data_IF_123169097567
#
_entry.id   IF_123169097567
#
_cell.length_a   1.000
_cell.length_b   1.000
_cell.length_c   1.000
_cell.angle_alpha   90.00
_cell.angle_beta   90.00
_cell.angle_gamma   90.00
#
_symmetry.space_group_name_H-M   'P 1'
#
loop_
_entity.id
_entity.type
_entity.pdbx_description
1 polymer ?
#
# COMPACT_ATOMS: atom_id res chain seq x y z
N UNK A 1 12.45 23.90 4.46
CA UNK A 1 12.97 24.05 3.22
C UNK A 1 12.67 23.17 2.58
N UNK A 2 11.57 22.95 1.98
CA UNK A 2 10.91 21.82 1.38
C UNK A 2 10.87 22.18 -0.25
N UNK A 3 11.22 21.20 -1.37
CA UNK A 3 11.89 20.93 -2.44
C UNK A 3 10.47 20.13 -3.23
N UNK A 4 9.31 20.49 -3.72
CA UNK A 4 9.38 19.46 -4.63
C UNK A 4 8.98 19.91 -6.18
N UNK A 5 9.70 18.63 -7.08
CA UNK A 5 9.32 18.29 -8.86
C UNK A 5 8.39 17.25 -8.82
N UNK A 6 7.25 17.74 -8.96
CA UNK A 6 6.23 16.56 -9.33
C UNK A 6 6.26 15.70 -10.21
N UNK A 7 7.12 16.10 -11.05
CA UNK A 7 7.16 15.42 -12.68
C UNK A 7 8.40 14.15 -12.63
N UNK A 8 9.33 14.55 -11.15
CA UNK A 8 10.68 13.42 -10.52
C UNK A 8 10.26 13.07 -9.80
N UNK A 9 9.39 13.12 -8.87
CA UNK A 9 9.06 12.55 -8.00
C UNK A 9 8.00 11.06 -8.63
N UNK A 10 7.05 11.40 -9.35
CA UNK A 10 5.85 10.54 -10.19
C UNK A 10 6.94 9.57 -11.50
N UNK A 11 8.58 10.57 -11.81
CA UNK A 11 8.81 9.25 -12.86
C UNK A 11 9.36 8.31 -12.15
N UNK A 12 9.96 8.99 -10.60
CA UNK A 12 10.35 7.60 -9.84
C UNK A 12 9.27 6.60 -9.00
N UNK A 13 8.08 6.93 -9.01
CA UNK A 13 7.53 6.09 -8.60
C UNK A 13 6.62 5.14 -9.01
N UNK A 14 6.57 5.96 -10.64
CA UNK A 14 6.48 4.68 -11.98
C UNK A 14 7.81 4.04 -12.36
N UNK A 15 8.56 4.12 -12.20
CA UNK A 15 10.01 3.35 -12.34
C UNK A 15 9.64 2.05 -11.31
N UNK A 16 9.71 2.62 -9.88
CA UNK A 16 9.30 1.78 -8.69
C UNK A 16 8.54 0.70 -8.92
N UNK A 17 6.91 0.68 -9.06
CA UNK A 17 5.92 0.30 -9.41
C UNK A 17 5.76 -0.26 -10.44
N UNK A 18 6.55 -0.26 -11.45
CA UNK A 18 7.23 -1.23 -12.95
C UNK A 18 8.03 -2.33 -12.29
N UNK A 19 9.01 -1.87 -11.84
CA UNK A 19 10.24 -2.92 -10.70
C UNK A 19 9.22 -3.85 -10.14
N UNK A 20 8.68 -3.24 -9.23
CA UNK A 20 7.64 -4.47 -8.16
C UNK A 20 6.97 -4.98 -8.95
N UNK A 21 6.52 -4.72 -10.52
CA UNK A 21 5.39 -5.59 -11.12
C UNK A 21 6.27 -6.53 -11.49
N UNK A 22 7.49 -6.33 -12.09
CA UNK A 22 8.02 -7.35 -12.97
C UNK A 22 9.09 -8.30 -11.29
N UNK A 23 8.89 -7.86 -10.31
CA UNK A 23 9.11 -8.94 -9.29
C UNK A 23 8.62 -9.99 -8.87
N UNK A 24 6.94 -9.25 -8.84
CA UNK A 24 5.68 -10.42 -8.40
C UNK A 24 5.73 -11.61 -9.63
N UNK A 25 5.90 -11.30 -10.85
CA UNK A 25 6.43 -12.28 -11.83
C UNK A 25 7.63 -13.37 -11.24
N UNK A 26 8.31 -12.80 -10.54
CA UNK A 26 9.21 -13.86 -9.75
C UNK A 26 8.93 -14.38 -8.97
N UNK A 27 8.52 -13.71 -7.60
CA UNK A 27 7.56 -14.52 -7.04
C UNK A 27 6.66 -15.43 -7.20
N UNK A 28 5.76 -15.03 -8.16
CA UNK A 28 4.90 -15.99 -8.54
C UNK A 28 5.16 -17.18 -8.95
N UNK A 29 6.46 -17.32 -10.44
CA UNK A 29 6.87 -18.43 -10.26
C UNK A 29 7.77 -19.02 -9.75
N UNK A 30 8.48 -18.43 -8.88
CA UNK A 30 8.84 -19.52 -7.01
C UNK A 30 7.62 -20.10 -6.84
N UNK A 31 6.97 -19.46 -6.30
CA UNK A 31 5.42 -20.28 -5.97
C UNK A 31 5.14 -21.38 -6.86
N UNK A 32 5.02 -21.54 -7.81
CA UNK A 32 4.63 -22.38 -9.01
C UNK A 32 5.33 -23.56 -8.69
N UNK A 33 7.15 -22.79 -8.65
CA UNK A 33 8.15 -23.98 -8.41
C UNK A 33 7.60 -24.94 -7.32
N UNK A 34 7.30 -24.25 -6.17
CA UNK A 34 6.95 -24.70 -4.99
C UNK A 34 5.92 -25.70 -4.70
N UNK A 35 5.01 -25.31 -5.20
CA UNK A 35 3.59 -26.02 -5.74
C UNK A 35 4.13 -27.43 -6.71
N UNK A 36 5.18 -27.45 -7.59
CA UNK A 36 5.46 -28.35 -7.88
C UNK A 36 6.28 -29.32 -7.23
N UNK A 37 6.91 -29.50 -6.09
CA UNK A 37 7.45 -29.55 -5.45
C UNK A 37 6.74 -30.34 -4.78
N UNK A 38 5.46 -29.82 -3.88
CA UNK A 38 4.53 -30.44 -3.23
C UNK A 38 3.51 -31.64 -4.02
N UNK A 39 3.58 -31.46 -5.25
CA UNK A 39 2.92 -32.25 -6.14
C UNK A 39 4.00 -33.62 -6.12
N UNK A 40 5.03 -34.01 -6.01
CA UNK A 40 5.96 -34.93 -5.98
C UNK A 40 6.04 -36.30 -5.84
N UNK A 41 4.13 -36.48 -5.09
CA UNK A 41 4.06 -37.55 -4.18
C UNK A 41 4.81 -38.62 -4.47
N UNK A 42 4.50 -39.34 -6.03
CA UNK A 42 5.27 -40.62 -5.96
C UNK A 42 7.02 -40.44 -6.52
N UNK A 43 7.46 -39.37 -6.13
CA UNK A 43 9.07 -39.21 -6.89
C UNK A 43 9.27 -39.04 -4.77
N UNK A 44 8.89 -38.00 -4.04
CA UNK A 44 8.90 -37.91 -2.81
C UNK A 44 8.25 -38.66 -1.78
N UNK A 45 8.51 -39.91 -2.04
CA UNK A 45 8.02 -40.68 -1.23
C UNK A 45 8.54 -41.12 0.19
N UNK A 46 7.80 -41.55 1.89
CA UNK A 46 8.66 -42.19 2.54
C UNK A 46 8.92 -40.75 3.52
N UNK A 47 9.46 -41.41 4.76
CA UNK A 47 8.95 -39.99 6.21
C UNK A 47 9.45 -38.36 5.43
N UNK A 48 10.84 -38.96 4.78
CA UNK A 48 11.57 -38.03 4.70
C UNK A 48 10.72 -37.26 3.72
N UNK A 49 10.55 -37.87 2.46
CA UNK A 49 10.07 -36.88 1.13
C UNK A 49 8.74 -36.40 1.78
N UNK A 50 7.92 -36.66 2.74
CA UNK A 50 6.47 -36.37 3.34
C UNK A 50 6.90 -35.15 3.94
N UNK A 51 7.93 -34.72 4.75
CA UNK A 51 8.25 -33.87 5.48
C UNK A 51 8.75 -33.18 4.77
N UNK A 52 9.94 -33.00 3.61
CA UNK A 52 10.00 -31.70 2.74
C UNK A 52 8.85 -31.65 2.10
N UNK A 53 7.41 -32.14 1.52
CA UNK A 53 6.25 -31.56 1.10
C UNK A 53 5.59 -30.65 1.80
N UNK A 54 6.00 -31.25 3.11
CA UNK A 54 4.84 -30.61 4.33
C UNK A 54 5.51 -29.29 4.61
N UNK A 55 7.01 -29.08 4.84
CA UNK A 55 8.16 -27.71 4.86
C UNK A 55 7.62 -26.68 3.91
N UNK A 56 7.73 -26.99 2.40
CA UNK A 56 6.99 -26.28 1.28
C UNK A 56 5.35 -25.74 1.66
N UNK A 57 4.76 -26.62 1.80
CA UNK A 57 3.16 -26.44 2.05
C UNK A 57 3.08 -25.54 3.47
N UNK A 58 3.55 -25.75 4.08
CA UNK A 58 3.45 -24.94 5.41
C UNK A 58 4.19 -23.81 6.36
N UNK A 59 5.47 -23.84 5.34
CA UNK A 59 5.72 -22.34 5.67
C UNK A 59 6.58 -21.68 4.32
N UNK A 60 6.60 -21.97 3.51
CA UNK A 60 7.20 -21.55 2.30
C UNK A 60 6.12 -21.33 1.38
N UNK A 61 5.15 -21.97 1.05
CA UNK A 61 3.82 -21.23 0.03
C UNK A 61 3.21 -20.21 1.19
N UNK A 62 3.13 -20.14 2.35
CA UNK A 62 2.25 -19.14 2.86
C UNK A 62 3.31 -17.91 2.74
N UNK A 63 4.76 -17.80 3.36
CA UNK A 63 5.35 -16.69 2.92
C UNK A 63 6.06 -15.90 1.64
N UNK A 64 5.47 -16.85 1.13
CA UNK A 64 5.60 -16.50 -0.79
C UNK A 64 4.48 -15.63 -0.32
N UNK A 65 3.06 -16.07 -0.43
CA UNK A 65 1.65 -15.49 -0.38
C UNK A 65 1.80 -14.13 0.02
N UNK A 66 2.11 -14.06 1.30
CA UNK A 66 2.27 -12.85 2.05
C UNK A 66 3.39 -11.63 1.44
N UNK A 67 4.56 -12.47 0.74
CA UNK A 67 5.20 -11.28 0.00
C UNK A 67 4.74 -10.45 -1.03
N UNK A 68 4.02 -11.55 -1.49
CA UNK A 68 2.82 -10.93 -3.11
C UNK A 68 2.26 -9.91 -2.73
N UNK A 69 1.04 -10.29 -1.41
CA UNK A 69 0.36 -8.96 -1.14
C UNK A 69 0.86 -8.17 -0.29
N UNK A 70 1.88 -8.25 0.10
CA UNK A 70 2.80 -6.71 0.42
C UNK A 70 3.17 -5.85 -0.74
N UNK A 71 3.99 -6.25 -1.93
CA UNK A 71 4.08 -6.11 -3.26
C UNK A 71 2.47 -5.47 -3.78
N UNK A 72 1.39 -6.08 -3.71
CA UNK A 72 0.43 -5.52 -4.41
C UNK A 72 0.41 -4.01 -3.72
N UNK A 73 0.00 -4.38 -2.17
CA UNK A 73 0.01 -3.44 -1.51
C UNK A 73 0.35 -2.11 -1.50
N UNK A 74 1.75 -2.54 -1.56
CA UNK A 74 3.14 -1.31 -1.85
C UNK A 74 2.71 -0.64 -3.07
N UNK A 75 2.28 -1.24 -4.15
CA UNK A 75 2.30 -0.62 -5.82
C UNK A 75 0.77 -0.14 -5.27
N UNK A 76 0.02 -0.67 -4.52
CA UNK A 76 -1.48 0.59 -4.25
C UNK A 76 -1.09 2.03 -3.53
N UNK A 77 0.26 1.72 -2.45
CA UNK A 77 0.28 3.01 -2.06
C UNK A 77 1.20 3.96 -2.34
N UNK A 78 1.99 3.16 -3.41
CA UNK A 78 3.25 4.36 -4.52
C UNK A 78 1.76 4.93 -5.64
N UNK A 79 0.44 4.22 -5.99
CA UNK A 79 -0.24 4.58 -6.50
C UNK A 79 -1.29 5.83 -5.36
N UNK A 80 -1.45 5.67 -4.16
CA UNK A 80 -1.94 6.76 -3.65
C UNK A 80 -1.01 7.90 -3.40
N UNK A 81 0.41 7.57 -3.41
CA UNK A 81 1.24 9.03 -3.15
C UNK A 81 0.86 9.57 -4.44
N UNK A 82 0.61 9.10 -5.68
CA UNK A 82 0.42 9.83 -7.10
C UNK A 82 -0.34 10.61 -6.58
N UNK A 83 -1.57 9.89 -6.83
CA UNK A 83 -2.74 10.73 -6.71
C UNK A 83 -3.09 11.91 -5.30
N UNK A 84 -2.02 11.50 -4.36
CA UNK A 84 -2.22 13.20 -3.50
C UNK A 84 -1.37 13.94 -3.87
N UNK A 85 -0.25 13.57 -5.24
CA UNK A 85 0.25 14.92 -5.80
C UNK A 85 -0.13 15.52 -6.53
N UNK A 86 -0.95 14.40 -7.42
CA UNK A 86 -1.75 15.00 -8.82
C UNK A 86 -2.90 15.75 -8.22
N UNK A 87 -3.36 15.97 -7.17
CA UNK A 87 -4.80 16.54 -6.55
C UNK A 87 -4.17 17.30 -5.57
N UNK A 88 -3.05 18.12 -5.31
CA UNK A 88 -2.10 19.22 -4.98
C UNK A 88 -1.82 19.82 -6.17
N UNK A 89 -0.91 19.11 -7.05
CA UNK A 89 -0.41 19.99 -8.45
C UNK A 89 -0.11 19.79 -9.59
N UNK A 90 -0.11 20.09 -10.70
CA UNK A 90 0.42 19.49 -11.94
C UNK A 90 1.61 18.62 -12.24
N UNK A 91 1.59 17.85 -13.23
CA UNK A 91 2.77 17.00 -13.24
C UNK A 91 3.95 18.08 -13.50
N UNK A 92 4.02 19.14 -13.90
CA UNK A 92 4.84 20.48 -14.43
C UNK A 92 5.11 21.42 -13.22
N UNK A 93 4.88 21.02 -12.13
CA UNK A 93 4.44 21.89 -11.25
C UNK A 93 6.17 21.25 -10.61
N UNK A 94 6.78 22.82 -10.07
CA UNK A 94 7.53 22.67 -9.51
C UNK A 94 8.39 23.90 -7.98
N UNK A 95 7.88 23.59 -7.11
CA UNK A 95 8.08 24.36 -5.55
C UNK A 95 8.87 24.51 -4.91
N UNK A 96 9.61 25.51 -4.24
CA UNK A 96 9.99 25.99 -3.28
C UNK A 96 9.59 26.82 -2.17
N UNK A 97 9.92 26.12 -1.13
CA UNK A 97 9.09 26.40 0.04
C UNK A 97 9.54 27.90 0.46
N UNK A 98 10.58 27.70 0.44
CA UNK A 98 11.50 29.28 0.84
C UNK A 98 11.30 30.27 0.15
N UNK A 99 11.35 29.89 -1.44
CA UNK A 99 11.00 30.68 -2.51
C UNK A 99 9.79 31.41 -2.30
N UNK A 100 8.82 30.72 -2.19
CA UNK A 100 7.56 31.24 -2.44
C UNK A 100 7.30 32.02 -0.36
N UNK A 101 7.65 31.46 0.17
CA UNK A 101 7.55 32.06 1.58
C UNK A 101 8.60 33.21 1.96
N UNK A 102 9.60 33.55 1.11
CA UNK A 102 10.21 34.44 0.91
C UNK A 102 10.36 35.23 0.16
N UNK A 103 10.80 35.17 -1.40
CA UNK A 103 10.89 36.06 -2.11
C UNK A 103 9.45 36.47 -2.65
N UNK A 104 8.74 35.39 -3.18
CA UNK A 104 7.40 36.04 -3.92
C UNK A 104 6.90 37.07 -2.65
N UNK A 105 6.65 36.47 -1.66
CA UNK A 105 5.93 37.09 -0.58
C UNK A 105 6.55 38.77 -0.40
N UNK A 106 7.85 38.84 -0.41
CA UNK A 106 8.63 39.98 -0.40
C UNK A 106 8.39 40.67 -1.64
N UNK A 107 8.26 40.09 -2.52
CA UNK A 107 8.00 40.64 -4.16
C UNK A 107 6.53 41.70 -3.88
N UNK A 108 5.50 40.68 -3.35
CA UNK A 108 3.73 41.08 -3.44
C UNK A 108 4.05 42.68 -2.40
N UNK A 109 4.62 42.55 -1.30
CA UNK A 109 4.78 43.46 -0.33
C UNK A 109 5.58 44.61 -1.16
N UNK A 110 6.20 44.59 -1.95
CA UNK A 110 7.38 45.45 -2.55
C UNK A 110 6.74 46.59 -3.48
N UNK A 111 5.98 45.36 -4.28
CA UNK A 111 5.27 45.92 -5.50
C UNK A 111 3.46 46.40 -4.77
N UNK A 112 2.97 46.19 -3.45
CA UNK A 112 2.37 47.32 -3.07
C UNK A 112 2.01 48.45 -2.55
N UNK A 113 3.41 48.67 -1.85
CA UNK A 113 4.12 49.25 -1.19
C UNK A 113 4.55 50.57 -2.46
N UNK A 114 5.30 50.02 -3.28
CA UNK A 114 5.23 50.58 -4.34
C UNK A 114 4.46 51.51 -5.01
N UNK A 115 2.99 50.81 -5.45
CA UNK A 115 2.23 51.07 -5.91
C UNK A 115 1.44 52.09 -5.38
N UNK A 116 1.25 51.82 -4.23
CA UNK A 116 0.33 52.67 -2.80
C UNK A 116 1.18 53.77 -3.40
N UNK A 117 2.63 54.11 -2.92
CA UNK A 117 3.39 55.02 -2.67
C UNK A 117 3.63 56.16 -4.06
N UNK A 118 3.13 55.26 -5.27
CA UNK A 118 2.82 56.20 -5.95
C UNK A 118 1.73 56.95 -6.90
N UNK A 119 0.67 56.15 -6.32
CA UNK A 119 -0.78 56.85 -6.49
C UNK A 119 -0.80 57.37 -5.14
N UNK A 120 -0.50 57.71 -4.56
CA UNK A 120 -0.40 58.47 -3.00
C UNK A 120 0.19 59.88 -4.14
N UNK A 121 0.86 59.86 -4.47
CA UNK A 121 1.87 60.71 -5.10
C UNK A 121 0.85 61.88 -6.10
N UNK A 122 0.40 60.72 -7.10
CA UNK A 122 -0.16 61.33 -8.29
C UNK A 122 -1.26 61.79 -7.66
N UNK A 123 -2.05 61.58 -6.87
CA UNK A 123 -3.59 62.08 -5.90
C UNK A 123 -2.93 63.08 -5.12
N UNK A 124 -2.36 63.50 -5.26
CA UNK A 124 -1.75 64.84 -3.98
C UNK A 124 -1.37 65.62 -5.24
N UNK A 125 -0.55 65.23 -6.34
CA UNK A 125 -0.52 66.14 -7.85
C UNK A 125 -1.66 66.61 -8.04
N UNK A 126 -2.60 65.88 -8.18
CA UNK A 126 -4.18 65.90 -8.38
C UNK A 126 -5.01 67.43 -7.45
N UNK A 127 -4.90 66.54 -6.19
CA UNK A 127 -5.48 67.81 -5.32
C UNK A 127 -5.03 69.07 -5.30
N UNK A 128 -3.50 69.26 -5.95
CA UNK A 128 -2.70 70.72 -5.80
C UNK A 128 -3.12 71.67 -7.30
N UNK A 129 -3.84 70.71 -8.19
CA UNK A 129 -4.79 71.30 -9.34
C UNK A 129 -5.97 71.43 -9.62
N UNK A 130 -6.54 71.07 -8.22
CA UNK A 130 -8.21 70.92 -8.33
C UNK A 130 -9.19 72.36 -8.79
N UNK A 131 -8.55 73.38 -8.51
CA UNK A 131 -9.19 74.41 -8.17
C UNK A 131 -9.36 74.74 -10.27
N UNK A 132 -8.28 74.17 -10.54
CA UNK A 132 -8.47 74.28 -12.50
C UNK A 132 -9.31 73.39 -13.43
N UNK A 133 -9.42 72.23 -12.35
CA UNK A 133 -9.78 71.10 -13.12
C UNK A 133 -10.51 70.27 -12.01
N UNK A 134 -11.83 69.52 -12.34
CA UNK A 134 -12.16 68.56 -11.20
C UNK A 134 -11.77 67.37 -11.07
N UNK A 135 -11.42 66.40 -10.40
CA UNK A 135 -10.98 65.24 -10.87
C UNK A 135 -11.13 64.29 -9.44
N UNK A 136 -10.97 62.90 -9.78
CA UNK A 136 -11.51 61.82 -8.95
C UNK A 136 -10.01 61.09 -8.51
N UNK A 137 -10.27 60.57 -7.20
CA UNK A 137 -9.10 59.65 -6.63
C UNK A 137 -8.73 58.97 -7.31
N UNK A 138 -7.93 58.52 -7.98
CA UNK A 138 -7.48 57.26 -8.06
C UNK A 138 -7.44 56.31 -6.84
N UNK A 139 -8.58 55.05 -7.10
CA UNK A 139 -8.43 54.03 -5.80
C UNK A 139 -7.70 52.55 -6.16
N UNK A 140 -7.08 52.19 -5.29
CA UNK A 140 -5.92 50.90 -5.05
C UNK A 140 -6.70 49.73 -4.57
N UNK A 141 -8.37 49.88 -4.42
CA UNK A 141 -8.72 48.68 -3.98
C UNK A 141 -8.70 47.48 -4.67
N UNK A 142 -9.06 47.41 -5.98
CA UNK A 142 -8.84 45.92 -6.45
C UNK A 142 -7.28 45.38 -6.55
N UNK A 143 -5.98 46.79 -6.73
CA UNK A 143 -4.96 46.08 -6.72
C UNK A 143 -4.74 45.57 -5.50
N UNK A 144 -5.14 45.96 -4.08
CA UNK A 144 -4.74 45.75 -3.00
C UNK A 144 -5.52 44.36 -2.58
N UNK A 145 -6.52 44.10 -3.23
CA UNK A 145 -7.30 43.28 -3.08
C UNK A 145 -6.45 41.57 -3.73
N UNK A 146 -6.31 41.83 -5.30
CA UNK A 146 -5.28 41.29 -5.68
C UNK A 146 -3.85 40.86 -5.11
N UNK A 147 -3.35 42.07 -5.01
CA UNK A 147 -2.16 41.57 -3.52
C UNK A 147 -2.49 40.76 -2.56
N UNK A 148 -3.25 41.08 -2.07
CA UNK A 148 -3.43 40.06 -0.62
C UNK A 148 -4.41 38.25 -0.91
N UNK A 149 -4.57 38.30 -2.21
CA UNK A 149 -5.32 37.05 -2.84
C UNK A 149 -3.87 36.45 -3.08
N UNK A 150 -2.67 37.06 -3.66
CA UNK A 150 -1.59 36.82 -3.84
C UNK A 150 -0.98 35.77 -2.43
N UNK A 151 -1.02 36.99 -1.50
CA UNK A 151 0.27 36.52 -0.25
C UNK A 151 -1.15 35.43 0.39
N UNK A 152 -2.16 34.95 0.10
CA UNK A 152 -2.94 33.98 1.00
C UNK A 152 -2.79 32.98 0.01
N UNK A 153 -2.92 32.57 -1.29
CA UNK A 153 -2.44 31.56 -2.12
C UNK A 153 -1.16 31.12 -1.82
N UNK A 154 -0.25 32.15 -1.74
CA UNK A 154 1.27 31.59 -1.47
C UNK A 154 1.14 31.06 0.17
N UNK A 155 0.46 31.28 1.41
CA UNK A 155 0.47 31.03 2.81
C UNK A 155 -0.14 29.04 2.48
N UNK A 156 -1.74 29.14 1.60
CA UNK A 156 -2.39 28.03 1.69
C UNK A 156 -1.85 27.06 0.82
N UNK A 157 -0.89 27.27 -0.56
CA UNK A 157 -0.01 26.54 -1.50
C UNK A 157 0.99 25.98 0.00
N UNK A 158 1.54 26.43 0.69
CA UNK A 158 2.91 26.37 1.46
C UNK A 158 2.45 25.20 2.65
N UNK A 159 1.14 25.83 3.04
CA UNK A 159 0.69 24.79 4.04
C UNK A 159 -0.31 23.54 3.27
N UNK A 160 -0.59 23.57 2.24
CA UNK A 160 -0.81 21.94 1.13
C UNK A 160 0.66 21.35 1.14
N UNK A 161 1.44 22.09 0.47
CA UNK A 161 2.86 21.39 0.55
C UNK A 161 3.31 20.45 2.02
N UNK A 162 3.18 20.99 2.71
CA UNK A 162 3.19 20.69 4.11
C UNK A 162 2.83 19.40 4.08
N UNK A 163 1.16 19.45 4.27
CA UNK A 163 0.05 18.40 4.08
C UNK A 163 0.23 17.33 3.69
N UNK A 164 0.31 17.29 2.14
CA UNK A 164 0.81 16.38 1.01
C UNK A 164 2.48 15.50 1.60
N UNK A 165 2.71 16.55 1.98
CA UNK A 165 4.46 15.33 2.69
C UNK A 165 3.92 14.58 3.64
N UNK A 166 3.26 15.43 4.42
CA UNK A 166 2.91 14.41 5.73
C UNK A 166 1.92 13.18 5.27
N UNK A 167 1.07 13.12 4.08
CA UNK A 167 -0.02 12.37 4.23
C UNK A 167 1.07 11.33 3.31
N UNK A 168 2.17 11.73 2.42
CA UNK A 168 2.79 10.71 1.51
C UNK A 168 3.76 9.93 2.61
N UNK A 169 4.30 10.85 3.67
CA UNK A 169 5.47 10.12 4.69
C UNK A 169 4.80 9.17 5.33
N UNK A 170 3.22 9.24 6.07
CA UNK A 170 2.45 8.15 6.91
C UNK A 170 2.04 7.23 5.91
N UNK A 171 2.21 7.22 4.78
CA UNK A 171 1.86 6.30 3.79
C UNK A 171 2.91 4.93 3.30
N UNK A 172 4.33 5.75 3.80
CA UNK A 172 5.46 5.08 3.11
C UNK A 172 5.53 4.52 4.77
N UNK A 173 5.58 5.13 5.83
CA UNK A 173 5.66 4.28 7.00
C UNK A 173 5.26 3.51 7.35
N UNK A 174 4.05 3.30 7.27
CA UNK A 174 3.11 2.11 7.27
C UNK A 174 2.92 0.94 6.58
N UNK A 175 3.96 1.30 4.82
CA UNK A 175 4.47 -0.25 4.40
C UNK A 175 5.83 -0.39 4.51
N UNK A 176 6.82 0.78 5.43
CA UNK A 176 7.79 0.19 6.40
C UNK A 176 7.43 -0.69 7.44
N UNK A 177 6.72 -0.19 8.08
CA UNK A 177 6.27 -0.79 9.27
C UNK A 177 5.88 -2.84 8.97
N UNK A 178 5.24 -2.90 7.54
CA UNK A 178 4.17 -4.25 7.11
C UNK A 178 5.44 -4.66 6.57
N UNK A 179 6.96 -3.97 5.61
CA UNK A 179 7.50 -4.82 6.01
C UNK A 179 8.61 -5.08 6.69
N UNK A 180 8.69 -4.49 7.94
CA UNK A 180 9.54 -5.00 8.92
C UNK A 180 8.88 -6.11 9.55
N UNK A 181 7.25 -6.55 9.67
CA UNK A 181 7.16 -7.47 9.99
C UNK A 181 7.27 -8.46 9.35
N UNK A 182 7.32 -8.71 7.85
CA UNK A 182 7.91 -9.84 7.28
C UNK A 182 9.49 -10.05 7.13
N UNK A 183 10.17 -9.12 7.15
CA UNK A 183 11.17 -9.18 7.43
C UNK A 183 11.39 -9.93 9.15
N UNK A 184 11.05 -9.30 9.86
CA UNK A 184 11.24 -10.37 11.07
C UNK A 184 10.89 -11.80 11.16
N UNK A 185 9.52 -12.07 10.28
CA UNK A 185 9.04 -13.55 9.79
C UNK A 185 10.37 -14.59 9.07
N UNK A 186 10.68 -13.82 8.30
CA UNK A 186 11.58 -14.69 7.00
C UNK A 186 12.88 -15.05 8.29
N UNK A 187 13.35 -14.14 8.98
CA UNK A 187 14.17 -14.17 10.19
C UNK A 187 13.87 -15.11 10.99
N UNK A 188 12.67 -15.40 11.52
CA UNK A 188 12.39 -16.43 13.04
C UNK A 188 12.29 -17.75 11.64
N UNK A 189 11.81 -17.97 10.84
CA UNK A 189 11.28 -18.77 9.48
C UNK A 189 13.45 -19.45 9.52
N UNK A 190 13.70 -18.59 9.18
CA UNK A 190 15.31 -19.48 8.86
C UNK A 190 15.80 -19.58 9.96
N UNK A 191 15.38 -19.15 11.71
CA UNK A 191 16.22 -19.69 12.53
C UNK A 191 15.32 -20.91 12.95
N UNK A 192 14.26 -21.22 12.63
CA UNK A 192 13.37 -22.52 12.83
C UNK A 192 13.85 -23.40 12.38
N UNK A 193 13.68 -23.34 10.96
CA UNK A 193 14.92 -24.12 9.97
C UNK A 193 16.10 -24.52 9.85
N UNK A 194 16.67 -24.15 11.06
CA UNK A 194 18.69 -24.17 11.12
C UNK A 194 19.16 -25.21 11.10
N UNK A 195 18.20 -26.20 12.14
CA UNK A 195 18.26 -27.63 12.38
C UNK A 195 17.94 -28.64 11.42
N UNK A 196 16.85 -28.40 10.51
CA UNK A 196 16.48 -29.13 9.56
C UNK A 196 14.82 -28.72 9.16
N UNK A 197 14.46 -29.69 7.96
CA UNK A 197 13.02 -29.02 7.94
C UNK A 197 11.34 -29.29 8.93
N UNK A 198 11.95 -29.75 10.06
CA UNK A 198 11.06 -29.95 10.62
C UNK A 198 11.26 -28.95 12.33
N UNK A 199 9.87 -28.15 12.15
CA UNK A 199 9.52 -27.58 13.10
C UNK A 199 9.01 -28.42 14.56
N UNK A 200 9.70 -27.97 15.84
CA UNK A 200 9.83 -28.63 17.21
C UNK A 200 8.18 -28.45 17.54
N UNK A 201 7.36 -28.66 18.51
CA UNK A 201 6.31 -28.00 18.78
C UNK A 201 6.82 -26.79 19.51
N UNK A 202 7.77 -25.93 20.16
CA UNK A 202 7.61 -25.43 20.66
C UNK A 202 7.90 -23.77 19.33
N UNK A 203 8.13 -24.57 18.04
CA UNK A 203 8.40 -23.76 17.21
C UNK A 203 6.77 -23.09 16.70
N UNK A 204 6.34 -24.28 16.17
CA UNK A 204 5.22 -24.55 15.88
C UNK A 204 4.31 -23.05 16.54
N UNK A 205 4.50 -23.29 18.31
CA UNK A 205 3.19 -22.53 18.95
C UNK A 205 4.37 -20.94 18.88
N UNK A 206 5.67 -20.63 18.66
CA UNK A 206 5.86 -19.47 17.90
C UNK A 206 5.23 -18.66 16.83
N UNK A 207 5.23 -19.84 15.85
CA UNK A 207 4.88 -19.23 14.60
C UNK A 207 3.28 -19.12 14.39
N UNK A 208 2.61 -20.23 15.28
CA UNK A 208 0.62 -19.74 15.90
C UNK A 208 0.65 -18.36 16.21
N UNK A 209 1.57 -18.07 17.53
CA UNK A 209 1.77 -16.72 18.40
C UNK A 209 2.22 -15.52 16.97
N UNK A 210 2.78 -15.80 16.35
CA UNK A 210 3.38 -14.77 14.94
C UNK A 210 2.07 -14.19 14.46
N UNK A 211 1.16 -15.27 13.64
CA UNK A 211 0.48 -15.42 12.71
C UNK A 211 -1.00 -14.68 13.39
N UNK A 212 -1.30 -14.83 14.98
CA UNK A 212 -2.36 -14.33 15.13
C UNK A 212 -2.21 -13.27 16.14
N UNK A 213 -0.96 -12.60 16.13
CA UNK A 213 -0.62 -11.38 16.43
C UNK A 213 -0.32 -10.26 16.14
N UNK A 214 -0.21 -10.76 14.52
CA UNK A 214 0.55 -10.14 13.49
C UNK A 214 -0.68 -9.29 12.70
N UNK A 215 -0.25 -7.79 12.89
CA UNK A 215 -1.57 -7.03 11.79
C UNK A 215 -1.81 -7.36 10.40
N UNK A 216 -0.09 -7.39 10.01
CA UNK A 216 0.06 -7.38 8.72
C UNK A 216 -1.00 -8.99 8.50
N UNK A 217 -0.82 -9.90 9.16
CA UNK A 217 -1.50 -11.31 8.43
C UNK A 217 -3.26 -11.05 8.87
N UNK A 218 -3.09 -10.01 9.38
CA UNK A 218 -4.99 -9.51 9.40
C UNK A 218 -5.29 -9.08 8.48
N UNK A 219 -4.40 -7.71 7.92
CA UNK A 219 -3.98 -7.15 6.89
C UNK A 219 -4.08 -7.64 5.92
N UNK A 220 -3.25 -8.70 5.08
CA UNK A 220 -3.19 -8.98 4.07
C UNK A 220 -4.57 -10.10 3.71
N UNK A 221 -4.99 -10.82 4.76
CA UNK A 221 -6.42 -11.60 4.70
C UNK A 221 -7.63 -10.77 4.33
N UNK A 222 -7.78 -9.30 5.21
CA UNK A 222 -9.18 -8.04 5.24
C UNK A 222 -8.87 -7.38 3.93
N UNK A 223 -7.42 -7.84 3.32
CA UNK A 223 -7.24 -6.43 1.95
C UNK A 223 -7.57 -7.53 0.93
N UNK A 224 -8.03 -8.95 0.67
CA UNK A 224 -8.18 -10.35 -0.06
C UNK A 224 -9.34 -10.07 -0.45
N UNK A 225 -10.17 -9.39 0.46
CA UNK A 225 -12.07 -9.11 -0.21
C UNK A 225 -11.92 -7.99 -1.03
N UNK A 226 -11.21 -7.08 -1.16
CA UNK A 226 -11.30 -6.12 -2.05
C UNK A 226 -10.96 -5.48 -3.29
N UNK A 227 -9.76 -7.17 -3.40
CA UNK A 227 -8.75 -7.32 -4.45
C UNK A 227 -9.93 -8.79 -5.33
N UNK A 228 -10.46 -9.08 -4.87
CA UNK A 228 -11.59 -10.36 -5.50
C UNK A 228 -11.64 -10.35 -7.01
N UNK A 229 -12.16 -8.61 -7.40
CA UNK A 229 -12.96 -8.50 -8.78
C UNK A 229 -11.82 -8.48 -9.92
N UNK A 230 -10.17 -8.72 -9.55
CA UNK A 230 -9.73 -8.40 -10.93
C UNK A 230 -9.54 -9.61 -11.49
N UNK A 231 -10.02 -10.20 -12.58
CA UNK A 231 -10.62 -11.38 -13.15
C UNK A 231 -9.42 -12.31 -14.04
N UNK A 232 -8.18 -12.56 -12.76
CA UNK A 232 -6.98 -13.08 -13.50
C UNK A 232 -6.62 -14.91 -12.32
N UNK A 233 -6.50 -15.58 -12.70
CA UNK A 233 -6.15 -17.08 -12.09
C UNK A 233 -5.45 -17.13 -11.09
N UNK A 234 -4.56 -15.95 -10.77
CA UNK A 234 -3.41 -15.97 -9.52
C UNK A 234 -4.11 -14.35 -8.11
N UNK A 235 -5.67 -14.59 -8.46
CA UNK A 235 -5.28 -13.60 -7.14
C UNK A 235 -5.22 -14.46 -5.71
N UNK A 236 -5.34 -13.66 -4.71
CA UNK A 236 -4.67 -14.25 -3.40
C UNK A 236 -5.72 -15.21 -3.03
N UNK A 237 -6.72 -14.94 -3.21
CA UNK A 237 -7.65 -16.36 -2.57
C UNK A 237 -7.78 -17.74 -3.06
N UNK A 238 -7.22 -17.43 -4.76
CA UNK A 238 -7.04 -19.08 -5.38
C UNK A 238 -6.09 -19.58 -4.88
N UNK A 239 -4.88 -18.50 -4.61
CA UNK A 239 -3.87 -19.03 -3.90
C UNK A 239 -3.62 -19.54 -2.13
N UNK A 240 -4.41 -18.68 -1.64
CA UNK A 240 -4.87 -19.53 -0.32
C UNK A 240 -5.52 -20.61 -0.34
N UNK A 241 -6.60 -20.79 -0.97
CA UNK A 241 -6.89 -22.24 -1.36
C UNK A 241 -6.46 -23.35 -1.99
N UNK A 242 -5.86 -22.84 -2.93
CA UNK A 242 -4.67 -24.14 -3.31
C UNK A 242 -3.59 -24.27 -2.39
N UNK A 243 -2.91 -23.51 -2.08
CA UNK A 243 -1.82 -23.42 -0.72
C UNK A 243 -2.96 -24.86 0.80
N UNK A 244 -4.00 -24.53 1.04
CA UNK A 244 -4.80 -25.26 2.30
C UNK A 244 -5.10 -26.75 1.87
N UNK A 245 -5.76 -26.86 0.47
CA UNK A 245 -5.77 -27.77 -0.35
C UNK A 245 -4.32 -29.19 -0.18
N UNK A 246 -3.51 -28.50 -0.82
CA UNK A 246 -2.11 -28.87 -1.15
C UNK A 246 -1.55 -29.50 0.82
N UNK A 247 -1.49 -28.46 1.37
CA UNK A 247 -1.30 -28.81 2.99
C UNK A 247 -2.07 -29.63 3.46
N UNK A 248 -3.20 -29.80 3.19
CA UNK A 248 -4.40 -30.77 3.63
C UNK A 248 -4.18 -32.27 3.18
N UNK A 249 -3.69 -32.54 1.77
CA UNK A 249 -2.69 -33.78 1.45
C UNK A 249 -2.01 -34.13 1.84
N UNK A 250 -0.64 -32.98 2.44
CA UNK A 250 0.44 -33.61 2.83
C UNK A 250 0.64 -33.41 4.41
N UNK A 251 0.09 -32.94 5.69
CA UNK A 251 -0.15 -32.99 6.83
C UNK A 251 -1.49 -33.66 7.46
N UNK A 252 -2.56 -33.77 6.66
CA UNK A 252 -3.70 -34.31 6.74
C UNK A 252 -4.65 -32.82 7.23
N UNK A 253 -5.94 -32.65 6.83
CA UNK A 253 -6.86 -31.51 7.66
C UNK A 253 -6.88 -31.15 8.98
N UNK A 254 -6.42 -32.25 9.56
CA UNK A 254 -6.40 -31.73 11.16
C UNK A 254 -5.02 -31.07 11.82
N UNK A 255 -3.94 -30.93 10.97
CA UNK A 255 -2.89 -31.06 10.77
C UNK A 255 -2.80 -29.35 10.38
N UNK A 256 -3.58 -29.27 9.17
CA UNK A 256 -3.61 -28.15 8.52
C UNK A 256 -4.54 -26.84 9.11
N UNK A 257 -5.59 -27.54 10.23
CA UNK A 257 -6.72 -26.32 10.66
C UNK A 257 -5.65 -26.11 12.46
N UNK A 258 -4.89 -27.29 12.56
CA UNK A 258 -3.82 -26.38 13.76
C UNK A 258 -2.81 -25.75 13.34
N UNK A 259 -2.63 -25.40 12.09
CA UNK A 259 -1.38 -25.18 11.79
C UNK A 259 -1.68 -23.23 11.48
N UNK A 260 -1.17 -22.63 11.78
CA UNK A 260 -1.14 -21.14 11.91
C UNK A 260 -1.75 -20.00 10.89
N UNK A 261 -1.46 -20.45 9.62
CA UNK A 261 -2.43 -19.81 8.52
C UNK A 261 -4.02 -20.43 8.30
N UNK A 262 -3.43 -21.70 8.60
CA UNK A 262 -5.35 -22.65 8.49
C UNK A 262 -5.94 -21.65 9.34
N UNK A 263 -5.45 -21.54 10.92
CA UNK A 263 -6.81 -21.18 11.47
C UNK A 263 -6.54 -19.43 11.32
N UNK A 264 -5.56 -18.61 10.62
CA UNK A 264 -5.83 -17.21 10.38
C UNK A 264 -6.91 -17.20 9.34
N UNK A 265 -6.83 -18.28 8.41
CA UNK A 265 -7.63 -18.40 6.90
C UNK A 265 -9.38 -18.58 7.63
N UNK A 266 -8.92 -19.54 8.60
CA UNK A 266 -10.33 -20.19 9.29
C UNK A 266 -11.25 -19.29 9.73
N UNK A 267 -9.99 -18.37 10.95
CA UNK A 267 -11.02 -17.54 11.92
C UNK A 267 -11.31 -15.80 11.29
N UNK A 268 -10.70 -15.89 10.16
CA UNK A 268 -11.38 -14.81 8.99
C UNK A 268 -12.57 -14.66 9.09
N UNK A 269 -12.73 -15.99 8.53
CA UNK A 269 -14.37 -16.94 8.59
C UNK A 269 -14.70 -17.31 6.73
N UNK A 270 -13.46 -16.74 6.26
CA UNK A 270 -13.12 -17.30 4.07
C UNK A 270 -13.62 -18.60 4.39
N UNK A 271 -12.86 -19.44 5.13
CA UNK A 271 -13.07 -20.88 4.83
C UNK A 271 -14.01 -21.62 5.86
N UNK A 272 -14.37 -22.43 5.97
CA UNK A 272 -15.00 -23.61 7.14
C UNK A 272 -14.79 -25.04 6.80
N UNK A 273 -14.21 -25.18 8.03
CA UNK A 273 -14.12 -27.15 8.04
C UNK A 273 -15.58 -27.95 8.30
N UNK A 274 -15.67 -28.82 7.47
CA UNK A 274 -16.96 -29.36 7.10
C UNK A 274 -16.62 -31.07 6.76
N UNK A 275 -17.22 -31.71 7.62
CA UNK A 275 -17.43 -33.22 7.78
C UNK A 275 -18.39 -33.62 6.20
N UNK A 276 -17.20 -34.58 5.38
CA UNK A 276 -17.75 -34.62 3.87
C UNK A 276 -18.75 -35.90 3.95
N UNK A 277 -19.16 -36.14 4.87
CA UNK A 277 -20.55 -37.47 5.44
C UNK A 277 -19.84 -39.09 5.48
N UNK A 278 -18.62 -39.29 4.83
CA UNK A 278 -17.87 -40.45 5.45
C UNK A 278 -17.48 -40.19 7.08
N UNK A 279 -17.25 -38.92 7.62
CA UNK A 279 -15.85 -39.16 8.28
C UNK A 279 -14.84 -37.98 8.47
N UNK A 280 -14.66 -37.87 7.45
CA UNK A 280 -13.55 -36.90 7.05
C UNK A 280 -13.75 -35.21 6.84
N UNK A 281 -13.04 -34.86 7.64
CA UNK A 281 -12.84 -33.30 7.62
C UNK A 281 -12.41 -33.10 6.41
N UNK A 282 -13.24 -32.28 5.87
CA UNK A 282 -13.03 -31.20 4.42
C UNK A 282 -12.67 -29.63 4.80
N UNK A 283 -12.08 -29.18 3.88
CA UNK A 283 -11.87 -27.66 3.81
C UNK A 283 -12.84 -26.74 2.78
N UNK A 284 -13.70 -25.96 3.36
CA UNK A 284 -14.57 -25.73 2.32
C UNK A 284 -15.06 -24.13 2.42
N UNK A 285 -14.91 -23.21 1.18
CA UNK A 285 -15.52 -21.90 0.63
C UNK A 285 -16.64 -21.59 1.98
N UNK A 286 -16.43 -20.85 2.60
CA UNK A 286 -17.93 -20.07 3.55
C UNK A 286 -18.82 -19.00 2.50
N UNK A 287 -19.98 -19.21 3.06
CA UNK A 287 -21.38 -18.93 2.22
C UNK A 287 -21.07 -17.76 2.17
N UNK A 288 -20.11 -16.21 2.55
CA UNK A 288 -19.62 -15.63 1.53
C UNK A 288 -19.07 -15.30 0.69
N UNK A 289 -18.95 -16.84 -0.03
CA UNK A 289 -18.23 -16.89 -1.07
C UNK A 289 -18.20 -17.69 -1.81
N UNK A 290 -17.99 -17.93 -3.34
CA UNK A 290 -18.76 -18.46 -4.01
C UNK A 290 -18.00 -19.44 -4.94
N UNK A 291 -17.49 -20.49 -4.66
CA UNK A 291 -16.63 -21.50 -5.94
C UNK A 291 -17.37 -20.95 -7.62
N UNK A 292 -16.83 -20.54 -8.39
CA UNK A 292 -17.25 -20.25 -9.69
C UNK A 292 -17.52 -21.76 -10.13
N UNK A 293 -17.93 -21.66 -11.47
CA UNK A 293 -18.20 -23.36 -12.13
C UNK A 293 -16.54 -23.51 -13.06
N UNK A 294 -16.00 -22.51 -12.77
CA UNK A 294 -14.31 -22.88 -13.40
C UNK A 294 -13.34 -22.77 -11.86
N UNK A 295 -14.08 -23.37 -11.13
CA UNK A 295 -13.38 -23.57 -9.37
C UNK A 295 -12.51 -22.55 -8.75
N UNK A 296 -12.92 -21.47 -9.21
CA UNK A 296 -12.68 -20.57 -8.79
C UNK A 296 -13.23 -19.47 -7.49
N UNK A 297 -12.63 -19.18 -6.37
CA UNK A 297 -13.74 -18.21 -5.75
C UNK A 297 -13.96 -16.90 -5.79
N UNK A 298 -15.14 -16.57 -5.57
CA UNK A 298 -15.10 -14.94 -6.25
C UNK A 298 -16.21 -14.89 -4.80
N UNK A 299 -15.80 -13.34 -4.35
CA UNK A 299 -16.75 -13.11 -2.82
C UNK A 299 -17.96 -12.92 -3.39
N UNK A 300 -19.15 -13.62 -2.71
CA UNK A 300 -20.47 -12.75 -2.87
C UNK A 300 -20.92 -11.64 -2.05
N UNK A 301 -20.94 -10.78 -3.42
CA UNK A 301 -21.08 -9.32 -3.13
C UNK A 301 -22.01 -9.18 -2.16
N UNK A 302 -21.89 -7.82 -0.91
CA UNK A 302 -22.87 -7.86 -0.27
C UNK A 302 -24.31 -6.94 -1.13
#
# INVERSE_FOLDING_TARGET
MKVLDVSIVIDELDKISNKRESEKEQVLTLKKSMDSFIGLESSLKGSGGNAIRAHFAEMQVPLNILLQQFQDKYIETLGSIKDELFSFESREAFLREDFMTNDVQTGLEKVDKMTTDLIEGINDDYVSISDLVPFERINLTDFSSIVEEGKEHIEDTTKKLIQVDKSCVNLIEDAEATLDQLSSFVTKMQTWTKDGVFLSDQEYKELEKFYNESNVMKEIIENAEDLSDVDDNDNYMNQVANMLEMASKTTGVKDVIKNSLGFAVLSSGMLKVIEDGKGNLIIKASAKWKQGSNGKYVCSAK
#
